data_IF_772487198434
#
_entry.id   IF_772487198434
#
_cell.length_a   1.000
_cell.length_b   1.000
_cell.length_c   1.000
_cell.angle_alpha   90.00
_cell.angle_beta   90.00
_cell.angle_gamma   90.00
#
_symmetry.space_group_name_H-M   'P 1'
#
loop_
_entity.id
_entity.type
_entity.pdbx_description
1 polymer ?
#
# COMPACT_ATOMS: atom_id res chain seq x y z
N UNK A 1 -26.36 -5.13 -26.02
CA UNK A 1 -25.68 -5.90 -26.72
C UNK A 1 -24.74 -6.90 -26.37
N UNK A 2 -24.61 -7.92 -26.46
CA UNK A 2 -24.05 -9.34 -25.51
C UNK A 2 -22.59 -9.36 -26.00
N UNK A 3 -22.09 -8.87 -26.80
CA UNK A 3 -20.46 -8.86 -26.56
C UNK A 3 -19.86 -7.69 -25.64
N UNK A 4 -20.56 -6.74 -25.39
CA UNK A 4 -20.19 -5.94 -24.25
C UNK A 4 -20.86 -6.28 -22.94
N UNK A 5 -21.54 -7.19 -22.74
CA UNK A 5 -21.82 -7.33 -21.58
C UNK A 5 -21.19 -8.87 -20.87
N UNK A 6 -21.23 -9.59 -21.95
CA UNK A 6 -20.32 -11.13 -21.65
C UNK A 6 -18.44 -11.21 -22.19
N UNK A 7 -17.58 -10.53 -21.53
CA UNK A 7 -16.61 -10.52 -22.03
C UNK A 7 -15.74 -11.79 -22.20
N UNK A 8 -16.05 -12.94 -22.13
CA UNK A 8 -15.68 -14.19 -22.23
C UNK A 8 -14.96 -14.20 -23.39
N UNK A 9 -15.31 -14.08 -25.04
CA UNK A 9 -14.65 -14.02 -25.58
C UNK A 9 -13.23 -13.66 -25.69
N UNK A 10 -13.01 -12.11 -24.88
CA UNK A 10 -11.86 -11.67 -24.83
C UNK A 10 -10.47 -13.40 -24.29
N UNK A 11 -10.41 -14.19 -24.23
CA UNK A 11 -10.05 -15.09 -23.82
C UNK A 11 -10.00 -16.55 -24.60
N UNK A 12 -10.96 -16.49 -25.49
CA UNK A 12 -11.16 -17.83 -25.96
C UNK A 12 -10.95 -17.65 -27.90
N UNK A 13 -9.30 -17.12 -27.72
CA UNK A 13 -8.93 -16.43 -28.81
C UNK A 13 -8.81 -17.44 -29.89
N UNK A 14 -8.61 -18.99 -29.58
CA UNK A 14 -9.02 -19.92 -30.63
C UNK A 14 -9.85 -20.85 -30.61
N UNK A 15 -10.32 -21.16 -32.44
CA UNK A 15 -11.38 -22.35 -32.13
C UNK A 15 -11.14 -23.69 -31.47
N UNK A 16 -12.00 -24.98 -32.03
CA UNK A 16 -11.35 -26.41 -31.93
C UNK A 16 -10.30 -26.76 -32.32
N UNK A 17 -10.14 -26.42 -33.83
CA UNK A 17 -8.68 -26.49 -34.81
C UNK A 17 -7.93 -26.06 -34.69
N UNK A 18 -7.75 -24.99 -33.25
CA UNK A 18 -6.38 -24.38 -32.92
C UNK A 18 -6.43 -23.08 -34.11
N UNK A 19 -6.98 -23.11 -34.96
CA UNK A 19 -7.22 -21.51 -35.39
C UNK A 19 -7.66 -20.01 -35.02
N UNK A 20 -7.18 -18.62 -35.16
CA UNK A 20 -8.03 -17.92 -34.89
C UNK A 20 -9.34 -17.83 -34.78
N UNK A 21 -10.57 -17.86 -34.36
CA UNK A 21 -11.92 -17.71 -33.53
C UNK A 21 -12.33 -16.64 -34.95
N UNK A 22 -13.69 -16.77 -35.62
CA UNK A 22 -14.03 -15.79 -36.19
C UNK A 22 -15.03 -14.85 -35.58
N UNK A 23 -15.21 -15.37 -34.74
CA UNK A 23 -15.79 -14.29 -33.74
C UNK A 23 -14.90 -13.34 -32.42
N UNK A 24 -14.25 -14.18 -32.24
CA UNK A 24 -13.31 -13.97 -31.82
C UNK A 24 -12.29 -12.05 -32.68
N UNK A 25 -12.08 -12.29 -33.69
CA UNK A 25 -11.62 -11.12 -34.80
C UNK A 25 -12.57 -10.27 -35.01
N UNK A 26 -13.95 -10.33 -35.22
CA UNK A 26 -15.11 -9.62 -34.93
C UNK A 26 -15.19 -8.97 -33.47
N UNK A 27 -15.30 -9.77 -32.46
CA UNK A 27 -15.03 -8.81 -31.07
C UNK A 27 -13.85 -7.87 -31.37
N UNK A 28 -12.83 -8.39 -31.42
CA UNK A 28 -12.00 -7.05 -31.58
C UNK A 28 -11.86 -6.49 -32.19
N UNK A 29 -12.37 -6.13 -33.21
CA UNK A 29 -12.72 -5.12 -34.09
C UNK A 29 -14.08 -3.94 -33.69
N UNK A 30 -14.89 -4.92 -32.92
CA UNK A 30 -16.36 -3.80 -32.26
C UNK A 30 -15.38 -3.33 -30.88
N UNK A 31 -14.44 -4.07 -30.15
CA UNK A 31 -13.30 -3.30 -29.32
C UNK A 31 -12.50 -2.14 -30.02
N UNK A 32 -11.95 -2.63 -30.82
CA UNK A 32 -11.10 -1.26 -31.30
C UNK A 32 -12.36 0.18 -31.95
N UNK A 33 -13.19 -0.44 -32.48
CA UNK A 33 -14.15 0.52 -32.43
C UNK A 33 -14.87 1.60 -31.66
N UNK A 34 -15.29 0.69 -30.17
CA UNK A 34 -15.35 1.58 -29.03
C UNK A 34 -14.33 2.26 -29.14
N UNK A 35 -13.08 1.84 -28.79
CA UNK A 35 -12.15 2.36 -27.76
C UNK A 35 -11.85 4.29 -28.38
N UNK A 36 -11.78 3.68 -30.40
CA UNK A 36 -11.00 4.73 -31.21
C UNK A 36 -12.02 5.84 -30.61
N UNK A 37 -13.06 5.30 -30.54
CA UNK A 37 -14.39 6.76 -30.28
C UNK A 37 -14.53 7.20 -29.03
N UNK A 38 -13.93 6.90 -28.05
CA UNK A 38 -14.03 7.78 -26.96
C UNK A 38 -12.24 8.34 -27.00
N UNK A 39 -12.66 9.53 -25.51
CA UNK A 39 -11.95 10.49 -25.48
C UNK A 39 -10.33 10.07 -24.98
N UNK A 40 -9.85 8.69 -25.04
CA UNK A 40 -9.04 8.51 -25.04
C UNK A 40 -8.04 8.38 -25.78
N UNK A 41 -8.22 8.38 -26.90
CA UNK A 41 -7.34 8.80 -28.02
C UNK A 41 -6.35 9.81 -28.05
N UNK A 42 -4.90 9.52 -28.36
CA UNK A 42 -4.19 10.45 -28.16
C UNK A 42 -3.69 10.61 -29.74
N UNK A 43 -3.66 11.80 -30.33
CA UNK A 43 -2.71 12.14 -31.39
C UNK A 43 -1.25 12.70 -31.25
N UNK A 44 -0.75 12.09 -32.69
CA UNK A 44 0.74 12.42 -33.12
C UNK A 44 0.65 12.27 -34.12
N UNK A 45 1.71 13.23 -34.78
CA UNK A 45 2.22 13.56 -35.82
C UNK A 45 3.50 12.81 -36.17
N UNK A 46 3.25 11.99 -37.05
CA UNK A 46 4.22 11.09 -37.76
C UNK A 46 5.95 11.83 -38.55
N UNK A 47 6.66 10.96 -38.70
CA UNK A 47 7.90 11.67 -39.86
C UNK A 47 7.32 12.20 -40.58
N UNK A 48 6.01 12.18 -41.33
CA UNK A 48 5.93 12.49 -42.51
C UNK A 48 4.92 13.69 -42.99
N UNK A 49 4.44 13.87 -41.48
CA UNK A 49 3.59 15.20 -41.02
C UNK A 49 1.78 14.99 -41.24
N UNK A 50 1.52 13.34 -40.89
CA UNK A 50 0.28 12.75 -40.67
C UNK A 50 -0.02 13.06 -39.39
N UNK A 51 -1.20 12.63 -39.19
CA UNK A 51 -1.80 12.60 -37.88
C UNK A 51 -2.17 11.30 -37.32
N UNK A 52 -1.44 10.47 -36.17
CA UNK A 52 -1.79 8.96 -36.28
C UNK A 52 -2.67 8.98 -35.13
N UNK A 53 -3.57 8.78 -34.69
CA UNK A 53 -4.37 8.70 -33.58
C UNK A 53 -3.58 6.93 -32.97
N UNK A 54 -3.97 7.30 -31.86
CA UNK A 54 -3.37 6.15 -30.71
C UNK A 54 -3.95 5.80 -29.88
N UNK A 55 -4.03 4.96 -28.84
CA UNK A 55 -4.84 4.57 -27.52
C UNK A 55 -3.37 3.21 -27.30
N UNK A 56 -3.66 3.24 -25.54
CA UNK A 56 -3.26 2.29 -25.18
C UNK A 56 -3.16 0.79 -25.69
N UNK A 57 -2.39 -0.01 -25.75
CA UNK A 57 -2.61 -1.57 -26.44
C UNK A 57 -2.79 -2.31 -25.41
N UNK A 58 -4.34 -2.88 -25.11
CA UNK A 58 -4.57 -3.90 -24.09
C UNK A 58 -3.94 -5.59 -24.64
N UNK A 59 -2.85 -5.80 -25.16
CA UNK A 59 -2.35 -7.01 -25.25
C UNK A 59 -1.64 -7.53 -23.98
N UNK A 60 -1.46 -8.74 -23.89
CA UNK A 60 -0.73 -9.55 -23.16
C UNK A 60 0.85 -9.05 -22.44
N UNK A 61 1.40 -8.65 -23.95
CA UNK A 61 2.57 -7.96 -23.70
C UNK A 61 2.33 -6.15 -23.76
N UNK A 62 1.55 -5.95 -23.76
CA UNK A 62 1.62 -4.18 -23.88
C UNK A 62 1.33 -3.45 -22.60
N UNK A 63 0.33 -4.63 -22.10
CA UNK A 63 -0.25 -3.73 -20.40
C UNK A 63 -1.26 -2.90 -20.23
N UNK A 64 -1.21 -2.16 -21.24
CA UNK A 64 -2.25 -0.74 -21.39
C UNK A 64 -0.87 0.10 -21.06
N UNK A 65 0.40 -0.24 -21.38
CA UNK A 65 1.79 0.40 -20.93
C UNK A 65 1.97 1.19 -22.47
N UNK A 66 1.76 0.75 -23.73
CA UNK A 66 2.51 1.67 -24.71
C UNK A 66 0.94 2.31 -25.26
N UNK A 67 1.28 2.98 -26.21
CA UNK A 67 0.32 4.01 -27.26
C UNK A 67 0.52 3.10 -28.51
N UNK A 68 -0.55 2.59 -29.10
CA UNK A 68 -0.22 1.99 -30.68
C UNK A 68 -1.59 2.24 -31.31
N UNK A 69 -1.30 2.49 -32.71
CA UNK A 69 -1.87 2.58 -33.61
C UNK A 69 -2.70 1.12 -33.97
N UNK A 70 -4.35 1.71 -34.29
CA UNK A 70 -5.16 0.49 -34.48
C UNK A 70 -4.84 -0.57 -35.16
N UNK A 71 -4.30 -0.54 -36.59
CA UNK A 71 -3.31 -2.16 -36.88
C UNK A 71 -2.70 -2.92 -36.13
N UNK A 72 -1.53 -1.45 -35.13
CA UNK A 72 -1.09 -2.37 -34.76
C UNK A 72 -1.38 -2.97 -33.54
N UNK A 73 -2.27 -2.77 -32.63
CA UNK A 73 -2.93 -3.34 -31.80
C UNK A 73 -3.81 -4.69 -32.18
N UNK A 74 -4.42 -4.26 -33.11
CA UNK A 74 -5.35 -5.44 -33.74
C UNK A 74 -3.94 -6.68 -34.37
N UNK A 75 -2.85 -6.44 -34.84
CA UNK A 75 -2.57 -7.44 -34.86
C UNK A 75 -1.77 -8.37 -33.37
N UNK A 76 -1.62 -6.83 -32.43
CA UNK A 76 -0.86 -7.54 -30.78
C UNK A 76 -2.14 -8.40 -30.91
N UNK A 77 -3.35 -8.14 -30.45
CA UNK A 77 -4.13 -8.59 -30.42
C UNK A 77 -4.16 -10.08 -30.74
N UNK A 78 -4.61 -10.52 -32.21
CA UNK A 78 -4.83 -11.59 -32.71
C UNK A 78 -3.60 -12.29 -32.29
N UNK A 79 -2.10 -12.00 -32.30
CA UNK A 79 -0.96 -12.68 -31.90
C UNK A 79 -0.45 -13.11 -30.41
N UNK A 80 -0.92 -12.14 -29.82
CA UNK A 80 -0.76 -12.32 -28.14
C UNK A 80 -1.74 -12.50 -27.20
N UNK A 81 -3.35 -11.82 -27.71
CA UNK A 81 -4.72 -11.86 -27.06
C UNK A 81 -4.54 -10.89 -25.99
N UNK A 82 -5.58 -10.68 -25.41
CA UNK A 82 -6.20 -9.80 -24.39
C UNK A 82 -4.81 -9.75 -23.31
N UNK A 83 -4.95 -8.92 -22.37
CA UNK A 83 -4.33 -8.96 -20.78
C UNK A 83 -5.15 -9.91 -19.85
N UNK A 84 -4.60 -10.36 -19.07
CA UNK A 84 -5.57 -11.00 -17.94
C UNK A 84 -6.60 -10.05 -17.04
N UNK A 85 -7.32 -10.89 -17.03
CA UNK A 85 -8.71 -10.09 -15.97
C UNK A 85 -8.36 -8.41 -16.47
N UNK A 86 -8.88 -8.50 -17.84
CA UNK A 86 -8.95 -7.35 -18.31
C UNK A 86 -10.59 -6.78 -18.56
N UNK A 87 -11.37 -6.74 -17.59
CA UNK A 87 -13.02 -7.13 -17.67
C UNK A 87 -13.53 -6.10 -17.66
N UNK A 88 -13.02 -4.85 -17.11
CA UNK A 88 -13.34 -3.58 -17.55
C UNK A 88 -12.47 -2.46 -17.92
N UNK A 89 -12.98 -2.04 -19.45
CA UNK A 89 -11.90 -0.90 -20.07
C UNK A 89 -11.49 0.10 -19.90
N UNK A 90 -11.28 0.46 -18.49
CA UNK A 90 -11.08 1.83 -17.91
C UNK A 90 -10.02 2.69 -18.75
N UNK A 91 -9.20 2.05 -19.33
CA UNK A 91 -8.34 2.62 -20.51
C UNK A 91 -8.56 2.79 -21.39
N UNK A 92 -9.66 2.41 -21.75
CA UNK A 92 -10.44 2.54 -23.42
C UNK A 92 -11.29 3.08 -23.56
N UNK A 93 -12.10 3.77 -22.37
CA UNK A 93 -13.33 4.95 -22.32
C UNK A 93 -14.87 4.43 -21.47
N UNK A 94 -14.67 3.03 -21.16
CA UNK A 94 -15.52 2.16 -20.40
C UNK A 94 -15.52 2.99 -18.98
N UNK A 95 -16.04 4.57 -18.94
CA UNK A 95 -16.58 5.32 -17.18
C UNK A 95 -17.67 4.67 -17.37
N UNK A 96 -17.95 4.13 -15.68
CA UNK A 96 -19.11 3.27 -15.30
C UNK A 96 -20.31 4.67 -15.69
N UNK A 97 -21.23 4.11 -16.52
CA UNK A 97 -22.46 5.16 -17.23
C UNK A 97 -23.18 5.57 -16.05
N UNK A 98 -23.04 6.43 -15.64
CA UNK A 98 -24.14 6.82 -14.58
C UNK A 98 -25.50 7.09 -15.26
N UNK A 99 -26.23 6.07 -15.03
CA UNK A 99 -27.34 6.66 -15.26
C UNK A 99 -28.50 7.66 -15.40
N UNK A 100 -28.94 8.40 -16.13
CA UNK A 100 -29.50 9.59 -16.38
C UNK A 100 -30.46 9.66 -15.68
N UNK A 101 -30.95 9.78 -14.47
CA UNK A 101 -32.65 9.64 -14.07
C UNK A 101 -32.64 8.84 -12.81
N UNK A 102 -31.99 9.86 -11.57
CA UNK A 102 -32.85 9.99 -10.46
C UNK A 102 -32.01 11.08 -9.49
N UNK A 103 -32.61 12.12 -9.15
CA UNK A 103 -32.34 13.00 -7.82
C UNK A 103 -31.90 12.03 -6.43
N UNK A 104 -30.99 11.88 -5.85
CA UNK A 104 -30.53 11.92 -4.14
C UNK A 104 -29.51 11.17 -4.10
N UNK A 105 -28.20 11.89 -3.81
CA UNK A 105 -27.93 11.56 -2.59
C UNK A 105 -27.34 10.76 -2.31
N UNK A 106 -26.06 9.43 -2.26
CA UNK A 106 -25.15 8.99 -1.64
C UNK A 106 -23.68 8.70 -2.78
N UNK A 107 -22.55 9.62 -2.52
CA UNK A 107 -21.58 9.29 -3.21
C UNK A 107 -20.97 7.99 -3.15
N UNK A 108 -21.34 6.52 -3.69
CA UNK A 108 -20.76 5.98 -3.51
C UNK A 108 -19.30 5.94 -4.00
N UNK A 109 -18.03 5.95 -2.73
CA UNK A 109 -17.24 5.92 -3.19
C UNK A 109 -16.73 4.86 -3.53
N UNK A 110 -15.94 4.91 -5.01
CA UNK A 110 -15.32 3.78 -5.36
C UNK A 110 -14.30 2.78 -4.23
N UNK A 111 -14.31 1.89 -4.12
CA UNK A 111 -13.95 0.80 -3.58
C UNK A 111 -12.22 0.65 -3.04
N UNK A 112 -11.63 1.05 -4.40
CA UNK A 112 -10.21 1.47 -4.51
C UNK A 112 -9.83 2.85 -3.75
N UNK A 113 -10.71 3.98 -3.44
CA UNK A 113 -9.90 4.77 -2.73
C UNK A 113 -9.30 5.09 -1.43
N UNK A 114 -8.09 4.69 -0.77
CA UNK A 114 -7.79 5.15 0.28
C UNK A 114 -7.57 3.79 1.37
N UNK A 115 -7.23 2.97 1.24
CA UNK A 115 -7.00 2.28 2.85
C UNK A 115 -6.91 2.98 3.90
N UNK A 116 -5.89 4.40 3.84
CA UNK A 116 -5.54 4.83 4.99
C UNK A 116 -6.66 5.99 5.50
N UNK A 117 -7.30 6.48 3.94
CA UNK A 117 -8.38 7.32 4.72
C UNK A 117 -9.15 6.53 5.36
N UNK A 118 -9.53 5.38 4.48
CA UNK A 118 -10.45 4.53 5.20
C UNK A 118 -10.59 3.85 7.04
N UNK A 119 -8.84 3.38 7.07
CA UNK A 119 -8.19 3.62 8.13
C UNK A 119 -8.44 4.87 9.23
N UNK A 120 -8.03 5.79 8.74
CA UNK A 120 -8.72 6.97 9.75
C UNK A 120 -10.05 6.96 10.13
N UNK A 121 -10.70 6.97 8.74
CA UNK A 121 -12.54 7.52 9.34
C UNK A 121 -13.00 6.29 9.60
N UNK A 122 -11.86 5.41 9.86
CA UNK A 122 -13.02 4.18 10.67
C UNK A 122 -12.50 4.38 12.06
N UNK A 123 -11.50 4.63 12.22
CA UNK A 123 -11.07 5.21 13.77
C UNK A 123 -11.57 6.14 13.97
N UNK A 124 -12.02 7.21 13.54
CA UNK A 124 -13.08 8.36 13.63
C UNK A 124 -14.58 7.81 13.81
N UNK A 125 -14.75 6.69 13.36
CA UNK A 125 -16.54 5.97 13.67
C UNK A 125 -16.37 5.23 15.19
N UNK A 126 -14.84 4.72 15.65
CA UNK A 126 -14.94 4.01 16.57
C UNK A 126 -14.51 4.82 17.95
N UNK A 127 -14.16 6.44 17.39
CA UNK A 127 -14.50 7.60 18.42
C UNK A 127 -15.72 8.08 19.46
N UNK A 128 -16.74 6.95 19.10
CA UNK A 128 -17.90 6.92 20.22
C UNK A 128 -17.97 7.06 21.17
N UNK A 129 -16.70 7.19 21.87
CA UNK A 129 -16.71 7.47 23.41
C UNK A 129 -16.77 8.38 24.02
N UNK A 130 -18.31 8.36 23.77
CA UNK A 130 -19.02 9.06 25.07
C UNK A 130 -18.60 8.22 26.23
N UNK A 131 -17.97 9.41 27.51
CA UNK A 131 -17.48 8.87 28.79
C UNK A 131 -18.28 8.09 29.63
N UNK A 132 -19.54 7.06 28.71
CA UNK A 132 -20.73 6.73 30.03
C UNK A 132 -20.44 5.23 29.55
N UNK A 133 -20.16 3.95 28.93
CA UNK A 133 -19.39 2.82 29.29
C UNK A 133 -18.26 2.30 30.34
N UNK A 134 -19.20 2.35 31.48
CA UNK A 134 -18.41 2.20 32.86
C UNK A 134 -17.82 -0.08 32.70
N UNK A 135 -17.81 -0.72 31.05
CA UNK A 135 -17.31 -1.73 31.32
C UNK A 135 -16.35 -1.92 30.29
N UNK A 136 -14.73 -1.44 30.69
CA UNK A 136 -13.42 -2.06 30.37
C UNK A 136 -12.44 -1.29 30.76
N UNK A 137 -11.38 -2.11 29.99
CA UNK A 137 -10.08 -1.94 30.86
C UNK A 137 -10.14 -0.11 30.40
N UNK A 138 -9.62 1.01 30.93
CA UNK A 138 -9.00 2.25 30.68
C UNK A 138 -8.00 2.01 29.31
N UNK A 139 -7.71 2.37 28.02
CA UNK A 139 -6.92 2.42 27.35
C UNK A 139 -5.79 2.69 27.73
N UNK A 140 -4.33 2.21 27.33
CA UNK A 140 -3.01 2.70 27.51
C UNK A 140 -2.75 3.92 27.18
N UNK A 141 -1.66 4.65 28.07
CA UNK A 141 -1.40 6.21 27.97
C UNK A 141 -1.43 6.47 26.29
N UNK A 142 -0.58 5.63 25.60
CA UNK A 142 -0.04 5.62 24.23
C UNK A 142 -1.86 5.71 23.32
N UNK A 143 -2.62 4.65 23.24
CA UNK A 143 -3.85 4.53 23.20
C UNK A 143 -4.54 5.86 23.43
N UNK A 144 -4.60 6.11 24.48
CA UNK A 144 -4.97 7.80 25.38
C UNK A 144 -4.83 8.70 24.69
N UNK A 145 -3.37 9.02 24.09
CA UNK A 145 -3.16 9.89 23.41
C UNK A 145 -3.39 10.29 22.26
N UNK A 146 -3.39 8.42 21.84
CA UNK A 146 -3.95 8.86 20.08
C UNK A 146 -5.32 9.28 19.51
N UNK A 147 -6.37 8.56 20.78
CA UNK A 147 -7.92 9.25 20.64
C UNK A 147 -7.67 10.65 21.17
N UNK A 148 -7.20 11.03 21.95
CA UNK A 148 -7.27 12.34 22.35
C UNK A 148 -7.32 13.60 21.14
N UNK A 149 -5.99 13.27 20.78
CA UNK A 149 -5.19 14.00 19.36
C UNK A 149 -6.09 13.61 18.10
N UNK A 150 -6.66 12.62 18.08
CA UNK A 150 -7.98 12.41 17.13
C UNK A 150 -9.17 13.24 17.23
N UNK A 151 -9.61 12.83 18.53
CA UNK A 151 -10.67 13.91 18.75
C UNK A 151 -10.59 15.51 18.83
N UNK A 152 -9.40 16.15 19.02
CA UNK A 152 -8.91 17.58 18.92
C UNK A 152 -8.60 17.84 17.40
N UNK A 153 -8.16 16.71 16.38
CA UNK A 153 -8.05 16.57 15.22
C UNK A 153 -9.47 17.22 14.29
N UNK A 154 -10.64 16.57 15.29
CA UNK A 154 -11.74 16.34 14.29
C UNK A 154 -12.51 17.81 14.68
N UNK A 155 -12.28 18.56 14.91
CA UNK A 155 -12.49 19.76 15.00
C UNK A 155 -13.00 20.29 13.76
N UNK A 156 -14.71 21.05 13.68
CA UNK A 156 -14.99 21.38 12.58
C UNK A 156 -13.88 22.87 11.96
N UNK A 157 -13.64 22.75 10.91
CA UNK A 157 -13.14 23.77 9.92
C UNK A 157 -13.29 25.08 10.36
N UNK A 158 -14.91 25.41 10.67
CA UNK A 158 -15.15 26.72 11.71
C UNK A 158 -16.46 26.67 12.26
N UNK A 159 -16.73 27.92 12.88
CA UNK A 159 -17.74 27.86 13.74
C UNK A 159 -19.16 28.02 12.61
N UNK A 160 -19.90 27.71 13.04
CA UNK A 160 -21.42 27.01 12.24
C UNK A 160 -21.47 25.94 11.16
N UNK A 161 -20.21 25.09 10.80
CA UNK A 161 -20.55 24.42 10.68
C UNK A 161 -21.23 23.20 11.33
N UNK A 162 -22.18 22.55 10.04
CA UNK A 162 -22.70 21.17 10.52
C UNK A 162 -22.27 20.12 10.23
N UNK A 163 -21.65 19.07 11.54
CA UNK A 163 -21.38 18.36 12.09
C UNK A 163 -21.35 17.28 11.08
N UNK A 164 -22.09 17.64 10.74
CA UNK A 164 -21.85 16.41 9.16
C UNK A 164 -20.89 16.51 8.01
N UNK A 165 -20.29 17.62 7.98
CA UNK A 165 -19.45 18.81 7.00
C UNK A 165 -17.95 17.81 7.48
N UNK A 166 -17.05 18.35 6.23
CA UNK A 166 -15.75 18.14 6.96
C UNK A 166 -14.87 18.55 7.96
N UNK A 167 -14.39 17.56 8.50
CA UNK A 167 -13.64 18.22 9.89
C UNK A 167 -12.36 18.65 9.27
N UNK A 168 -11.57 19.40 10.21
CA UNK A 168 -10.13 19.75 9.97
C UNK A 168 -9.30 18.66 9.87
N UNK A 169 -9.21 17.39 10.12
CA UNK A 169 -8.76 16.26 10.04
C UNK A 169 -8.80 15.50 8.65
N UNK A 170 -10.09 15.51 8.07
CA UNK A 170 -10.48 15.43 6.77
C UNK A 170 -9.97 16.02 6.06
N UNK A 171 -10.10 17.34 6.01
CA UNK A 171 -9.53 18.27 5.03
C UNK A 171 -8.23 18.26 4.86
N UNK A 172 -7.69 17.92 5.64
CA UNK A 172 -6.00 18.08 6.09
C UNK A 172 -5.53 16.38 5.35
N UNK A 173 -5.85 15.45 5.62
CA UNK A 173 -6.01 14.19 4.98
C UNK A 173 -6.29 13.92 3.53
N UNK A 174 -7.61 14.73 3.17
CA UNK A 174 -7.98 14.80 1.84
C UNK A 174 -6.98 15.53 0.69
N UNK A 175 -6.74 16.60 1.00
CA UNK A 175 -5.51 17.48 0.56
C UNK A 175 -4.04 16.70 0.52
N UNK A 176 -3.78 16.10 1.46
CA UNK A 176 -2.39 15.07 1.41
C UNK A 176 -2.35 14.02 0.49
N UNK A 177 -3.22 13.17 0.21
CA UNK A 177 -4.30 11.75 -0.24
C UNK A 177 -3.84 12.85 -2.20
N UNK A 178 -5.02 13.57 -1.89
CA UNK A 178 -4.57 14.69 -3.54
C UNK A 178 -3.12 14.78 -3.65
N UNK A 179 -2.52 15.36 -3.19
CA UNK A 179 -1.07 15.42 -3.51
C UNK A 179 -0.61 14.06 -3.66
N UNK A 180 -0.19 13.04 -2.81
CA UNK A 180 0.11 11.88 -3.04
C UNK A 180 -0.05 11.23 -4.52
N UNK A 181 -1.70 11.08 -4.97
CA UNK A 181 -2.05 10.09 -6.00
C UNK A 181 -1.81 11.11 -7.33
N UNK A 182 -1.56 12.16 -6.96
CA UNK A 182 -1.73 12.99 -8.18
C UNK A 182 -0.06 13.73 -8.28
N UNK A 183 0.58 13.23 -7.64
CA UNK A 183 1.91 13.64 -7.96
C UNK A 183 2.17 15.56 -7.62
N UNK A 184 1.19 15.72 -6.98
CA UNK A 184 1.19 17.32 -6.90
C UNK A 184 1.96 17.60 -6.39
N UNK A 185 2.78 19.03 -7.73
CA UNK A 185 3.66 19.90 -6.77
C UNK A 185 3.91 20.54 -5.34
N UNK A 186 4.59 21.30 -4.43
CA UNK A 186 4.03 21.53 -3.41
C UNK A 186 3.89 23.69 -3.64
N UNK A 187 4.61 24.17 -4.75
CA UNK A 187 3.76 24.83 -4.78
C UNK A 187 2.53 24.60 -5.59
N UNK A 188 1.98 24.12 -6.26
CA UNK A 188 0.87 23.92 -6.90
C UNK A 188 -0.35 23.53 -5.66
N UNK A 189 -0.27 22.48 -4.81
CA UNK A 189 -0.81 22.87 -3.18
C UNK A 189 -1.06 23.32 -3.00
N UNK A 190 0.05 24.55 -2.73
CA UNK A 190 0.03 25.57 -1.96
C UNK A 190 -0.77 26.56 -2.71
N UNK A 191 -0.64 26.51 -3.73
CA UNK A 191 -1.65 27.69 -4.24
C UNK A 191 -2.86 27.59 -4.47
N UNK A 192 -2.99 25.65 -4.13
CA UNK A 192 -4.64 25.15 -4.12
C UNK A 192 -5.27 25.78 -2.93
N UNK A 193 -4.52 25.39 -1.45
CA UNK A 193 -5.44 25.50 -0.68
C UNK A 193 -5.01 27.23 -0.09
N UNK A 194 -4.40 28.03 -0.81
CA UNK A 194 -5.02 29.34 -1.13
C UNK A 194 -6.18 30.04 -1.61
N UNK A 195 -6.66 29.53 -2.64
CA UNK A 195 -7.56 29.64 -3.25
C UNK A 195 -8.80 29.23 -2.86
N UNK A 196 -8.31 27.42 -2.10
CA UNK A 196 -9.62 27.36 -0.76
C UNK A 196 -10.15 28.11 0.14
N UNK A 197 -8.48 28.54 0.92
CA UNK A 197 -8.98 29.49 1.78
C UNK A 197 -9.63 30.97 1.88
N UNK A 198 -9.47 31.46 0.70
CA UNK A 198 -9.98 32.60 0.10
C UNK A 198 -11.68 32.26 -0.37
N UNK A 199 -12.18 31.35 -0.37
CA UNK A 199 -13.61 31.16 -0.31
C UNK A 199 -14.25 30.49 1.04
N UNK A 200 -13.54 29.88 1.60
CA UNK A 200 -13.87 29.51 3.53
C UNK A 200 -14.50 31.00 3.76
N UNK A 201 -14.87 31.04 4.89
CA UNK A 201 -15.12 31.95 5.82
C UNK A 201 -13.91 32.26 6.60
N UNK A 202 -13.38 33.52 6.90
CA UNK A 202 -11.81 34.18 7.50
C UNK A 202 -11.67 33.40 8.53
N UNK A 203 -12.38 32.87 9.72
CA UNK A 203 -12.20 32.30 10.93
C UNK A 203 -12.26 30.42 10.80
N UNK A 204 -11.74 30.54 9.58
CA UNK A 204 -11.91 29.14 8.83
C UNK A 204 -9.90 28.39 9.88
N UNK A 205 -10.26 26.92 9.95
CA UNK A 205 -9.34 26.09 10.73
C UNK A 205 -7.89 25.57 9.16
N UNK A 206 -8.11 25.90 8.32
CA UNK A 206 -7.61 24.94 7.59
C UNK A 206 -6.56 25.37 7.31
N UNK A 207 -5.28 24.15 7.54
CA UNK A 207 -3.63 24.59 7.41
C UNK A 207 -3.50 25.29 6.07
N UNK A 208 -2.80 26.51 6.26
CA UNK A 208 -2.40 27.75 5.03
C UNK A 208 -1.43 26.70 3.92
N UNK A 209 -0.81 26.35 4.68
CA UNK A 209 0.32 25.64 3.54
C UNK A 209 0.46 24.24 3.66
N UNK A 210 1.32 23.24 2.65
CA UNK A 210 1.68 22.09 2.87
C UNK A 210 2.79 21.90 4.15
N UNK A 211 3.49 22.72 4.68
CA UNK A 211 3.93 22.54 6.03
C UNK A 211 3.01 22.32 7.26
N UNK A 212 2.31 23.95 7.71
CA UNK A 212 1.27 22.97 7.76
C UNK A 212 0.20 22.39 8.32
N UNK A 213 -0.11 21.80 6.71
CA UNK A 213 -0.52 20.62 7.02
C UNK A 213 0.27 19.33 7.86
N UNK A 214 1.37 18.95 7.29
CA UNK A 214 2.09 18.76 7.53
C UNK A 214 2.16 18.57 9.12
N UNK A 215 2.33 19.75 9.52
CA UNK A 215 3.33 19.54 10.95
C UNK A 215 1.36 19.34 11.85
N UNK A 216 0.45 19.59 11.34
CA UNK A 216 -0.81 19.15 11.88
C UNK A 216 -0.94 17.53 12.30
N UNK A 217 -0.90 16.89 11.12
CA UNK A 217 -0.72 15.63 11.50
C UNK A 217 0.51 14.82 11.64
N UNK A 218 1.64 15.83 12.06
CA UNK A 218 3.00 15.07 12.94
C UNK A 218 3.06 14.11 14.05
N UNK A 219 1.85 14.46 14.89
CA UNK A 219 1.45 13.63 15.91
C UNK A 219 0.54 12.56 15.73
N UNK A 220 -0.10 12.44 14.55
CA UNK A 220 -0.79 11.16 13.97
C UNK A 220 -0.19 10.65 13.30
N UNK A 221 1.27 11.01 12.52
CA UNK A 221 1.76 10.15 12.02
C UNK A 221 3.06 8.74 12.56
N UNK A 222 2.97 7.79 11.60
CA UNK A 222 3.81 6.85 12.13
C UNK A 222 5.15 7.14 12.16
N UNK A 223 6.04 6.74 13.16
CA UNK A 223 7.32 6.69 12.98
C UNK A 223 8.44 6.29 12.12
N UNK A 224 9.05 6.83 11.56
CA UNK A 224 9.81 6.03 10.76
C UNK A 224 11.55 6.58 11.02
N UNK A 225 12.27 5.66 10.79
CA UNK A 225 14.23 5.77 11.23
C UNK A 225 14.70 6.37 10.25
N UNK A 226 16.00 7.23 9.73
CA UNK A 226 16.76 7.28 8.52
C UNK A 226 18.13 6.87 9.08
N UNK A 227 18.40 5.48 8.68
CA UNK A 227 19.27 5.22 8.87
C UNK A 227 21.09 5.02 7.73
N UNK A 228 21.72 5.74 8.19
CA UNK A 228 23.10 5.81 7.41
C UNK A 228 23.59 4.11 6.72
N UNK A 229 23.89 4.48 5.38
CA UNK A 229 24.64 2.95 5.03
C UNK A 229 25.69 3.37 4.21
N UNK A 230 26.73 2.24 4.70
CA UNK A 230 27.92 2.45 3.89
C UNK A 230 27.83 2.30 2.37
N UNK A 231 28.41 3.02 1.61
CA UNK A 231 28.26 3.33 0.16
C UNK A 231 28.66 2.00 -0.78
N UNK A 232 29.46 0.94 0.14
CA UNK A 232 29.78 -0.60 -0.51
C UNK A 232 28.49 -1.47 0.13
N UNK A 233 27.22 -1.02 0.41
CA UNK A 233 26.42 -2.23 1.18
C UNK A 233 27.24 -3.04 2.36
N UNK A 234 28.40 -2.82 2.95
CA UNK A 234 29.08 -4.08 4.20
C UNK A 234 28.13 -3.71 5.55
N UNK A 235 27.76 -2.44 5.69
CA UNK A 235 27.03 -2.51 7.37
C UNK A 235 25.84 -0.91 7.09
N UNK A 236 25.24 -1.06 8.02
CA UNK A 236 24.12 -0.39 8.45
C UNK A 236 25.01 0.48 9.66
N UNK A 237 25.20 2.21 9.93
CA UNK A 237 25.40 2.68 10.69
C UNK A 237 24.48 3.22 11.96
N UNK A 238 24.44 1.63 12.84
CA UNK A 238 23.31 1.37 13.32
C UNK A 238 23.32 0.88 14.71
N UNK A 239 22.70 1.30 15.81
CA UNK A 239 22.59 0.93 17.16
C UNK A 239 24.24 0.88 17.55
N UNK A 240 25.07 0.46 17.64
CA UNK A 240 26.31 0.50 18.47
C UNK A 240 27.44 1.10 17.44
N UNK A 241 27.04 0.87 15.96
CA UNK A 241 27.88 1.68 14.75
C UNK A 241 27.35 2.99 14.30
N UNK A 242 26.39 3.52 15.37
CA UNK A 242 25.79 4.60 15.04
C UNK A 242 26.52 6.17 15.06
N UNK A 243 28.09 5.91 15.61
CA UNK A 243 28.68 7.15 16.19
C UNK A 243 30.08 7.29 14.92
N UNK A 244 30.06 5.80 14.18
CA UNK A 244 31.00 5.75 13.49
C UNK A 244 30.97 6.66 12.51
N UNK A 245 32.17 6.78 11.55
CA UNK A 245 31.92 7.90 10.55
C UNK A 245 32.77 7.09 9.26
N UNK A 246 32.93 5.96 9.57
CA UNK A 246 33.53 5.21 8.23
C UNK A 246 33.25 4.04 8.33
N UNK A 247 32.90 3.32 7.61
CA UNK A 247 32.32 1.55 7.43
C UNK A 247 33.88 1.16 8.23
N UNK A 248 33.27 -0.10 9.07
CA UNK A 248 34.23 -0.93 9.67
C UNK A 248 34.73 -2.04 8.77
N UNK A 249 34.28 -2.47 8.02
CA UNK A 249 34.75 -3.21 6.91
C UNK A 249 35.56 -2.53 6.09
N UNK A 250 35.00 -1.97 5.08
CA UNK A 250 35.78 -1.32 3.99
C UNK A 250 36.23 0.06 3.76
N UNK A 251 36.39 0.21 5.34
CA UNK A 251 36.99 1.81 5.98
C UNK A 251 36.48 2.89 4.54
N UNK A 252 35.09 3.02 3.51
CA UNK A 252 35.01 3.89 3.25
C UNK A 252 34.22 4.61 3.98
N UNK A 253 34.19 6.03 3.92
CA UNK A 253 33.51 7.11 4.86
C UNK A 253 32.33 7.36 4.46
N UNK A 254 31.55 7.55 5.62
CA UNK A 254 30.05 7.76 5.52
C UNK A 254 29.21 8.50 4.79
N UNK A 255 30.17 9.77 4.80
CA UNK A 255 29.70 10.96 4.13
C UNK A 255 30.00 11.23 2.68
N UNK A 256 29.24 12.10 1.73
CA UNK A 256 29.86 12.35 0.78
C UNK A 256 31.05 13.58 0.75
N UNK A 257 30.63 14.16 2.05
CA UNK A 257 31.18 15.66 2.40
C UNK A 257 31.39 15.70 3.65
N UNK A 258 32.64 15.95 4.36
CA UNK A 258 33.18 16.11 5.55
C UNK A 258 32.81 17.33 6.24
N UNK A 259 32.35 18.25 5.50
CA UNK A 259 32.24 19.82 5.67
C UNK A 259 30.56 19.68 6.06
N UNK A 260 29.88 18.93 5.31
CA UNK A 260 28.33 18.89 5.10
C UNK A 260 27.96 17.75 5.78
N UNK A 261 28.45 16.84 6.49
CA UNK A 261 28.08 15.59 6.80
C UNK A 261 26.77 14.68 6.29
N UNK A 262 26.75 14.69 4.99
CA UNK A 262 25.82 14.40 3.97
C UNK A 262 25.99 13.06 3.81
N UNK A 263 25.36 11.92 4.33
CA UNK A 263 25.53 10.25 3.89
C UNK A 263 25.32 10.18 2.20
N UNK A 264 26.21 8.99 2.34
CA UNK A 264 26.56 8.64 1.08
C UNK A 264 25.08 7.71 1.13
N UNK A 265 24.55 6.46 1.09
CA UNK A 265 23.51 6.39 1.56
C UNK A 265 22.64 6.33 2.35
N UNK A 266 21.39 6.26 2.40
CA UNK A 266 20.46 6.26 3.52
C UNK A 266 19.21 5.10 3.28
N UNK A 267 19.05 4.36 4.36
CA UNK A 267 17.75 3.77 4.15
C UNK A 267 16.70 3.95 4.67
N UNK A 268 15.38 4.27 4.65
CA UNK A 268 14.15 4.49 5.34
C UNK A 268 13.72 3.05 5.72
N UNK A 269 13.94 3.55 7.41
CA UNK A 269 13.26 2.38 7.97
C UNK A 269 11.92 2.59 8.72
N UNK A 270 10.69 1.74 8.79
CA UNK A 270 9.88 2.24 8.91
C UNK A 270 9.03 1.11 10.29
N UNK A 271 9.68 1.34 12.14
CA UNK A 271 9.27 0.38 12.79
C UNK A 271 7.79 -0.33 12.55
N UNK A 272 7.37 -1.98 12.75
CA UNK A 272 6.39 -2.37 12.66
C UNK A 272 5.32 -2.66 13.76
N UNK A 273 6.11 -2.63 15.30
CA UNK A 273 4.95 -2.33 16.39
C UNK A 273 4.06 -1.12 16.41
N UNK A 274 4.52 0.14 16.22
CA UNK A 274 3.66 1.16 16.26
C UNK A 274 2.38 0.77 14.77
N UNK A 275 2.83 -0.17 14.04
CA UNK A 275 1.83 -0.14 12.98
C UNK A 275 0.50 -1.10 13.25
N UNK A 276 1.36 -2.11 14.18
CA UNK A 276 0.80 -2.98 14.54
C UNK A 276 -0.87 -2.47 15.39
N UNK A 277 0.16 -1.76 16.61
CA UNK A 277 -0.70 -1.48 17.66
C UNK A 277 -1.67 -0.49 16.73
N UNK A 278 -1.00 0.38 16.07
CA UNK A 278 -2.98 0.90 14.97
C UNK A 278 -3.92 -0.05 14.69
N UNK A 279 -3.93 -1.22 14.07
CA UNK A 279 -4.44 -1.69 13.89
C UNK A 279 -5.54 -2.45 15.01
N UNK A 280 -4.95 -2.63 16.18
CA UNK A 280 -5.54 -2.75 17.30
C UNK A 280 -6.46 -1.65 17.87
N UNK A 281 -6.06 -0.34 17.44
CA UNK A 281 -6.50 1.23 18.37
C UNK A 281 -8.00 1.05 17.35
N UNK A 282 -8.63 0.03 16.38
CA UNK A 282 -9.57 0.24 15.31
C UNK A 282 -10.86 -0.55 15.87
N UNK A 283 -11.75 -0.49 16.85
CA UNK A 283 -12.41 -1.58 16.84
C UNK A 283 -12.98 -2.32 15.49
N UNK A 284 -13.29 -1.78 14.27
CA UNK A 284 -13.23 -2.82 13.21
C UNK A 284 -12.32 -3.44 12.65
N UNK A 285 -11.35 -2.89 12.78
CA UNK A 285 -10.08 -3.99 12.21
C UNK A 285 -9.24 -4.74 13.73
N UNK A 286 -9.14 -4.06 14.82
CA UNK A 286 -9.22 -5.26 15.81
C UNK A 286 -9.91 -6.15 15.84
N UNK A 287 -11.49 -6.51 15.23
CA UNK A 287 -12.00 -7.65 15.35
C UNK A 287 -11.69 -8.14 14.34
N UNK A 288 -11.47 -7.82 13.15
CA UNK A 288 -10.45 -8.57 11.84
C UNK A 288 -9.29 -9.16 11.95
N UNK A 289 -8.61 -8.70 13.04
CA UNK A 289 -7.33 -9.12 13.19
C UNK A 289 -7.30 -10.55 14.43
N UNK A 290 -8.52 -11.02 14.83
CA UNK A 290 -8.56 -12.15 15.62
C UNK A 290 -9.60 -13.40 13.98
N UNK A 291 -9.85 -12.88 12.91
CA UNK A 291 -10.54 -13.94 12.41
C UNK A 291 -9.96 -14.77 11.48
N UNK A 292 -8.57 -15.28 11.68
CA UNK A 292 -7.95 -16.18 11.35
C UNK A 292 -8.42 -17.42 12.17
N UNK A 293 -8.72 -17.14 13.83
CA UNK A 293 -9.23 -18.20 14.56
C UNK A 293 -9.70 -18.29 14.82
N UNK A 294 -11.57 -17.80 13.65
CA UNK A 294 -12.80 -18.20 14.06
C UNK A 294 -13.13 -18.36 12.72
N UNK A 295 -12.51 -18.54 11.72
CA UNK A 295 -12.80 -19.04 10.10
C UNK A 295 -12.70 -20.65 10.26
N UNK A 296 -14.04 -20.85 9.77
CA UNK A 296 -13.71 -22.72 9.48
C UNK A 296 -13.76 -23.13 7.99
N UNK A 297 -12.40 -23.45 7.53
CA UNK A 297 -12.38 -24.07 6.38
C UNK A 297 -13.19 -25.53 5.94
N UNK A 298 -13.94 -25.73 4.67
CA UNK A 298 -14.33 -27.45 4.41
C UNK A 298 -12.73 -28.08 4.82
N UNK A 299 -13.42 -28.78 4.77
CA UNK A 299 -12.00 -30.00 4.96
C UNK A 299 -11.41 -30.25 3.63
N UNK A 300 -10.19 -30.67 3.59
CA UNK A 300 -9.44 -30.53 2.11
C UNK A 300 -9.24 -28.94 1.17
N UNK A 301 -10.04 -28.10 1.85
CA UNK A 301 -9.78 -26.80 1.39
C UNK A 301 -8.29 -25.85 1.84
N UNK A 302 -7.65 -25.03 1.12
CA UNK A 302 -6.40 -24.11 2.13
C UNK A 302 -7.06 -22.82 1.21
N UNK A 303 -8.19 -21.66 1.89
CA UNK A 303 -8.02 -20.62 1.57
C UNK A 303 -7.17 -19.51 2.70
N UNK A 304 -6.48 -19.31 3.53
CA UNK A 304 -6.22 -18.93 4.37
C UNK A 304 -4.83 -19.71 5.00
N UNK A 305 -3.54 -18.84 5.12
CA UNK A 305 -2.38 -19.58 5.70
C UNK A 305 -2.61 -20.09 7.01
N UNK A 306 -3.68 -19.91 7.47
CA UNK A 306 -3.72 -20.64 8.84
C UNK A 306 -4.44 -22.08 8.79
N UNK A 307 -4.92 -22.73 7.74
CA UNK A 307 -5.51 -23.80 7.43
C UNK A 307 -4.05 -24.65 7.16
N UNK A 308 -3.11 -23.93 6.81
CA UNK A 308 -1.45 -24.82 6.53
C UNK A 308 -1.00 -25.34 7.77
N UNK A 309 -0.76 -26.79 7.44
CA UNK A 309 0.03 -27.67 8.71
C UNK A 309 1.23 -27.41 9.11
N UNK A 310 1.81 -26.19 8.05
CA UNK A 310 3.37 -25.19 9.26
C UNK A 310 2.54 -24.58 10.15
N UNK A 311 0.75 -24.41 10.11
CA UNK A 311 0.58 -22.87 10.80
C UNK A 311 0.15 -23.76 12.14
N UNK A 312 -0.67 -25.00 12.44
CA UNK A 312 -0.82 -26.17 13.45
C UNK A 312 0.51 -26.52 13.77
N UNK A 313 1.97 -26.67 12.87
CA UNK A 313 2.71 -27.02 13.50
C UNK A 313 3.65 -26.60 14.34
N UNK A 314 3.37 -24.96 14.00
CA UNK A 314 4.09 -23.66 14.87
C UNK A 314 3.16 -23.72 16.19
N UNK A 315 2.07 -23.62 16.33
CA UNK A 315 1.37 -23.58 17.21
C UNK A 315 1.24 -24.87 18.20
N UNK A 316 2.04 -25.74 18.19
CA UNK A 316 2.13 -27.02 18.77
C UNK A 316 3.54 -26.97 18.91
N UNK A 317 4.24 -26.09 18.29
CA UNK A 317 6.11 -26.22 19.03
C UNK A 317 5.96 -24.20 20.12
N UNK A 318 5.04 -23.31 19.41
CA UNK A 318 5.12 -22.61 20.80
C UNK A 318 3.47 -22.42 21.19
N UNK A 319 2.90 -23.31 21.95
CA UNK A 319 1.92 -22.84 22.98
C UNK A 319 1.64 -21.77 23.31
N UNK A 320 2.27 -21.39 24.35
CA UNK A 320 2.01 -19.64 24.76
C UNK A 320 2.38 -18.70 23.96
N UNK A 321 2.63 -18.48 22.64
CA UNK A 321 2.39 -17.80 21.59
C UNK A 321 0.96 -18.32 20.87
N UNK A 322 0.71 -19.34 20.88
CA UNK A 322 -0.66 -19.80 20.16
C UNK A 322 -1.99 -19.49 21.60
N UNK A 323 -2.15 -19.39 22.27
CA UNK A 323 -2.82 -19.13 23.28
C UNK A 323 -3.48 -17.70 23.36
N UNK A 324 -2.71 -16.90 22.57
CA UNK A 324 -2.95 -15.47 22.60
C UNK A 324 -3.38 -15.42 21.47
N UNK A 325 -4.33 -15.47 20.77
CA UNK A 325 -5.13 -15.30 19.41
C UNK A 325 -5.05 -14.33 18.45
N UNK A 326 -4.55 -12.98 19.26
CA UNK A 326 -3.92 -11.56 18.90
C UNK A 326 -2.43 -11.56 18.54
N UNK A 327 -1.79 -12.56 19.04
CA UNK A 327 -0.55 -12.39 18.77
C UNK A 327 -0.35 -12.64 16.84
N UNK A 328 0.47 -11.52 16.71
CA UNK A 328 1.04 -11.32 14.93
C UNK A 328 1.40 -12.29 14.32
N UNK A 329 0.89 -13.00 13.17
CA UNK A 329 2.10 -13.70 12.16
C UNK A 329 1.63 -12.87 11.04
N UNK A 330 3.39 -12.72 10.44
CA UNK A 330 3.99 -11.73 9.16
C UNK A 330 4.59 -12.73 8.40
N UNK A 331 3.71 -12.12 7.17
CA UNK A 331 4.68 -13.03 5.90
C UNK A 331 5.82 -11.10 5.57
N UNK A 332 7.11 -12.15 4.42
CA UNK A 332 7.69 -11.18 4.55
C UNK A 332 8.00 -10.90 2.90
N UNK A 333 7.58 -10.13 2.28
CA UNK A 333 7.92 -9.94 0.95
C UNK A 333 8.85 -8.76 0.30
N UNK A 334 9.55 -9.13 -0.37
CA UNK A 334 10.50 -8.16 -1.41
C UNK A 334 11.04 -8.04 -3.03
N UNK A 335 11.23 -7.41 -3.51
CA UNK A 335 11.71 -7.42 -4.77
C UNK A 335 11.75 -6.19 -5.17
N UNK A 336 12.91 -5.79 -6.34
CA UNK A 336 13.46 -4.80 -7.02
C UNK A 336 12.70 -4.11 -8.34
N UNK A 337 12.10 -2.56 -8.30
CA UNK A 337 11.62 -2.59 -9.31
C UNK A 337 12.50 -0.92 -9.43
N UNK A 338 12.35 -0.69 -10.86
CA UNK A 338 12.81 0.69 -11.02
C UNK A 338 11.74 1.31 -11.49
N UNK A 339 12.02 3.09 -10.17
CA UNK A 339 10.71 3.48 -9.91
C UNK A 339 11.24 4.94 -11.28
N UNK A 340 11.97 4.56 -11.91
CA UNK A 340 11.75 5.77 -13.17
C UNK A 340 11.07 4.45 -14.21
N UNK A 341 10.45 5.26 -14.89
CA UNK A 341 10.37 4.82 -16.42
C UNK A 341 11.31 4.42 -17.59
N UNK A 342 12.34 5.31 -17.61
CA UNK A 342 13.25 5.56 -18.14
C UNK A 342 14.18 4.26 -18.33
N UNK A 343 14.18 3.65 -19.50
CA UNK A 343 15.22 1.75 -19.44
C UNK A 343 16.51 2.80 -19.65
N UNK A 344 16.86 3.84 -19.37
CA UNK A 344 18.58 4.46 -19.88
C UNK A 344 18.96 4.55 -18.78
N UNK A 345 18.44 4.51 -17.18
CA UNK A 345 19.66 4.71 -15.81
C UNK A 345 18.95 3.07 -15.10
N UNK A 346 19.86 1.97 -15.31
CA UNK A 346 19.13 1.08 -14.20
C UNK A 346 19.53 1.51 -12.67
N UNK A 347 18.21 2.12 -11.91
CA UNK A 347 17.77 2.23 -10.25
C UNK A 347 17.15 1.33 -10.38
N UNK A 348 17.34 0.46 -9.62
CA UNK A 348 16.73 -0.77 -8.45
C UNK A 348 16.31 -0.33 -7.28
N UNK A 349 15.65 0.02 -6.88
CA UNK A 349 14.96 0.12 -5.47
C UNK A 349 13.98 -1.10 -5.03
N UNK A 350 14.22 -1.24 -3.64
CA UNK A 350 14.12 -2.50 -2.97
C UNK A 350 13.37 -2.48 -1.72
N UNK A 351 12.14 -2.09 -1.54
CA UNK A 351 11.09 -1.93 -0.42
C UNK A 351 10.74 -3.48 -0.05
N UNK A 352 11.03 -3.59 1.09
CA UNK A 352 10.24 -4.52 2.01
C UNK A 352 9.09 -4.46 2.43
N UNK A 353 8.01 -5.34 2.20
CA UNK A 353 6.84 -5.14 2.93
C UNK A 353 6.28 -6.41 3.65
N UNK A 354 5.90 -6.24 4.97
CA UNK A 354 4.93 -7.48 5.37
C UNK A 354 3.73 -7.51 5.21
N UNK A 355 3.17 -8.62 5.04
CA UNK A 355 1.82 -9.08 5.35
C UNK A 355 1.23 -9.54 6.13
N UNK A 356 -0.10 -9.08 6.94
CA UNK A 356 -0.49 -9.51 8.06
C UNK A 356 -1.42 -10.90 8.22
N UNK A 357 -0.77 -11.73 8.16
CA UNK A 357 -1.82 -13.06 8.24
C UNK A 357 -3.11 -13.38 9.14
N UNK A 358 -3.02 -12.54 10.36
CA UNK A 358 -4.20 -12.43 11.21
C UNK A 358 -5.86 -12.31 10.50
N UNK A 359 -5.35 -11.19 9.41
CA UNK A 359 -6.62 -10.87 8.61
C UNK A 359 -7.50 -11.24 7.71
N UNK A 360 -8.53 -11.35 7.37
CA UNK A 360 -9.14 -11.86 6.47
C UNK A 360 -8.21 -11.98 4.92
N UNK A 361 -7.97 -13.34 4.08
CA UNK A 361 -7.78 -13.21 2.54
C UNK A 361 -8.30 -12.12 1.89
N UNK A 362 -9.54 -11.42 2.14
CA UNK A 362 -9.77 -10.39 1.19
C UNK A 362 -9.57 -8.92 2.13
N UNK A 363 -8.71 -8.85 3.02
CA UNK A 363 -8.18 -7.73 3.49
C UNK A 363 -6.05 -7.55 3.76
N UNK A 364 -5.99 -9.01 3.95
CA UNK A 364 -4.21 -9.20 4.30
C UNK A 364 -3.76 -8.81 3.01
N UNK A 365 -4.17 -9.00 2.22
CA UNK A 365 -3.68 -8.44 0.11
C UNK A 365 -3.80 -7.45 -0.24
N UNK A 366 -5.02 -6.61 0.41
CA UNK A 366 -5.03 -5.04 -0.14
C UNK A 366 -3.42 -4.10 0.25
N UNK A 367 -3.49 -3.36 -0.46
CA UNK A 367 -2.84 -2.33 -0.30
C UNK A 367 -2.75 -1.58 0.87
N UNK A 368 -3.60 -1.24 1.77
CA UNK A 368 -4.08 -0.20 2.73
C UNK A 368 -3.36 -1.11 4.41
N UNK A 369 -3.61 -2.79 4.01
CA UNK A 369 -2.73 -3.69 5.01
C UNK A 369 -1.50 -4.20 4.40
N UNK A 370 -0.90 -4.07 3.78
CA UNK A 370 0.49 -4.33 2.66
C UNK A 370 1.43 -3.06 3.95
N UNK A 371 2.36 -3.68 4.73
CA UNK A 371 3.13 -2.59 4.95
C UNK A 371 4.37 -2.72 5.09
N UNK A 372 4.66 -1.27 4.48
CA UNK A 372 6.05 -1.36 3.72
C UNK A 372 7.43 -1.05 5.24
N UNK A 373 8.01 -1.91 5.45
CA UNK A 373 8.79 -1.32 6.74
C UNK A 373 10.10 -1.32 6.21
N UNK A 374 10.45 -1.51 5.37
CA UNK A 374 11.88 -0.53 4.73
C UNK A 374 11.85 -0.47 3.20
N UNK A 375 12.76 0.67 3.00
CA UNK A 375 13.53 1.19 1.32
C UNK A 375 14.73 0.72 1.62
N UNK A 376 15.30 -0.29 1.12
CA UNK A 376 17.05 -0.30 0.64
C UNK A 376 17.16 0.77 -0.38
N UNK A 377 18.31 1.81 -0.33
CA UNK A 377 18.04 2.54 -0.96
C UNK A 377 18.98 2.12 -2.40
N UNK A 378 18.76 2.81 -3.64
CA UNK A 378 18.81 2.61 -4.73
C UNK A 378 20.32 2.50 -5.41
N UNK A 379 20.06 2.01 -7.04
CA UNK A 379 21.50 1.90 -7.39
C UNK A 379 22.07 0.73 -8.26
N UNK A 380 21.75 -0.17 -6.91
CA UNK A 380 22.48 -1.58 -7.11
C UNK A 380 21.44 -2.59 -5.86
N UNK A 381 20.64 -3.80 -6.85
CA UNK A 381 20.35 -4.78 -6.16
C UNK A 381 21.16 -4.91 -4.56
N UNK A 382 20.63 -4.88 -3.66
CA UNK A 382 21.45 -5.43 -2.39
C UNK A 382 21.95 -7.12 -2.41
N UNK A 383 21.51 -7.90 -3.15
CA UNK A 383 22.44 -8.96 -3.61
C UNK A 383 22.46 -10.17 -2.20
N UNK A 384 23.56 -10.47 -2.02
CA UNK A 384 24.06 -11.24 -0.60
C UNK A 384 23.87 -10.14 0.51
N UNK A 385 23.84 -8.92 0.38
CA UNK A 385 24.20 -8.20 1.63
C UNK A 385 22.55 -7.75 2.13
N UNK A 386 21.90 -8.89 1.52
CA UNK A 386 20.10 -8.21 2.09
C UNK A 386 20.04 -8.19 3.44
N UNK A 387 20.89 -9.28 4.06
CA UNK A 387 20.64 -9.45 5.79
C UNK A 387 21.08 -8.01 6.23
N UNK A 388 22.19 -7.73 6.01
CA UNK A 388 22.45 -5.99 6.41
C UNK A 388 21.76 -4.85 6.36
N UNK A 389 20.48 -4.89 6.16
CA UNK A 389 19.69 -4.15 5.70
C UNK A 389 18.33 -4.58 6.23
N UNK A 390 18.12 -5.40 6.35
CA UNK A 390 17.24 -6.43 7.19
C UNK A 390 17.11 -6.56 8.90
N UNK A 391 18.54 -6.62 9.21
CA UNK A 391 18.83 -5.88 10.82
C UNK A 391 17.92 -5.12 11.81
N UNK A 392 17.97 -4.40 11.45
CA UNK A 392 16.58 -3.60 11.80
C UNK A 392 15.38 -3.93 12.10
N UNK A 393 14.87 -4.73 11.06
CA UNK A 393 13.45 -5.43 11.42
C UNK A 393 13.44 -6.17 12.30
N UNK A 394 14.98 -7.41 11.74
CA UNK A 394 14.79 -8.55 12.49
C UNK A 394 15.31 -7.97 14.25
N UNK A 395 16.01 -6.98 14.22
CA UNK A 395 16.02 -6.79 15.46
C UNK A 395 14.52 -6.35 16.46
N UNK A 396 13.67 -5.52 15.85
CA UNK A 396 12.46 -5.36 16.77
C UNK A 396 11.37 -6.77 16.71
N UNK A 397 11.30 -7.42 15.44
CA UNK A 397 10.91 -8.47 15.15
C UNK A 397 11.46 -9.62 16.80
N UNK A 398 12.51 -9.85 17.07
CA UNK A 398 13.47 -10.80 18.34
C UNK A 398 12.61 -10.01 19.49
N UNK A 399 12.80 -8.69 19.34
CA UNK A 399 12.22 -7.79 20.46
C UNK A 399 10.41 -8.20 20.67
N UNK A 400 9.47 -7.82 19.89
CA UNK A 400 8.41 -8.39 19.83
C UNK A 400 8.08 -9.64 19.82
N UNK A 401 8.70 -10.99 19.18
CA UNK A 401 8.43 -12.13 19.77
C UNK A 401 9.00 -12.43 20.85
N UNK A 402 10.16 -12.10 22.11
CA UNK A 402 10.27 -12.35 23.28
C UNK A 402 9.52 -11.97 24.14
N UNK A 403 9.19 -10.58 24.15
CA UNK A 403 8.61 -9.52 25.26
C UNK A 403 7.12 -9.32 24.77
N UNK A 404 7.06 -8.83 23.35
CA UNK A 404 5.58 -7.87 23.06
C UNK A 404 5.96 -6.47 23.29
N UNK A 405 4.86 -6.17 23.04
CA UNK A 405 4.69 -5.09 23.41
C UNK A 405 3.04 -4.87 23.79
N UNK A 406 2.86 -4.11 25.08
CA UNK A 406 1.43 -3.15 25.60
C UNK A 406 0.74 -3.18 23.91
N UNK A 407 -0.75 -3.57 23.93
CA UNK A 407 -1.48 -3.04 22.72
C UNK A 407 -3.12 -2.54 23.09
N UNK A 408 -3.53 -1.67 23.44
CA UNK A 408 -5.25 -1.47 23.55
C UNK A 408 -5.87 -2.08 22.50
N UNK A 409 -6.52 -3.25 22.83
CA UNK A 409 -7.60 -3.47 21.93
C UNK A 409 -8.91 -2.65 22.16
N UNK A 410 -9.74 -1.98 20.72
CA UNK A 410 -10.54 -1.33 21.13
C UNK A 410 -11.72 -2.26 20.88
N UNK A 411 -11.56 -3.34 20.25
CA UNK A 411 -12.91 -4.04 20.30
C UNK A 411 -12.97 -5.14 21.67
N UNK A 412 -12.52 -5.35 22.06
CA UNK A 412 -12.61 -6.19 23.64
C UNK A 412 -12.65 -5.32 24.76
N UNK A 413 -11.80 -3.91 24.59
CA UNK A 413 -12.11 -2.78 25.36
C UNK A 413 -10.79 -3.20 26.49
N UNK A 414 -9.62 -3.84 26.03
CA UNK A 414 -8.77 -4.48 26.95
C UNK A 414 -7.34 -4.19 26.54
N UNK A 415 -6.72 -3.97 27.51
CA UNK A 415 -4.78 -3.97 27.09
C UNK A 415 -4.41 -5.66 27.31
N UNK A 416 -3.40 -5.64 26.12
CA UNK A 416 -2.61 -7.14 25.96
C UNK A 416 -1.71 -6.84 25.46
N UNK A 417 -0.75 -8.03 26.27
CA UNK A 417 0.67 -8.12 25.03
C UNK A 417 0.93 -8.69 24.01
N UNK A 418 1.07 -7.80 22.93
CA UNK A 418 0.69 -8.30 21.69
C UNK A 418 2.11 -8.66 21.42
N UNK A 419 2.45 -10.47 20.76
CA UNK A 419 3.66 -10.74 20.35
C UNK A 419 3.78 -10.81 19.14
N UNK A 420 4.65 -10.58 18.10
CA UNK A 420 4.67 -11.05 16.77
C UNK A 420 5.85 -11.66 16.06
N UNK A 421 5.21 -12.04 14.89
CA UNK A 421 6.63 -13.46 14.87
C UNK A 421 7.04 -13.43 13.41
N UNK A 422 7.73 -13.56 12.39
CA UNK A 422 7.87 -14.05 11.07
C UNK A 422 7.72 -14.92 10.89
N UNK A 423 6.35 -15.70 10.50
CA UNK A 423 5.53 -16.66 10.17
C UNK A 423 6.11 -17.22 8.36
N UNK A 424 6.21 -16.27 7.51
CA UNK A 424 6.81 -17.37 6.25
C UNK A 424 7.27 -15.52 5.39
N UNK A 425 7.50 -16.48 4.16
CA UNK A 425 8.80 -15.23 3.22
C UNK A 425 7.77 -15.34 2.24
N UNK A 426 7.06 -14.70 1.54
CA UNK A 426 6.25 -14.60 -0.37
C UNK A 426 8.25 -14.05 -1.34
N UNK A 427 8.54 -14.83 -1.56
CA UNK A 427 9.56 -14.89 -2.67
C UNK A 427 9.16 -14.65 -3.90
N UNK A 428 8.72 -13.33 -4.09
CA UNK A 428 8.88 -12.96 -6.14
C UNK A 428 9.80 -14.05 -6.12
N UNK A 429 9.38 -14.43 -7.72
CA UNK A 429 10.45 -15.53 -8.57
C UNK A 429 11.34 -15.10 -9.11
N UNK A 430 12.59 -14.50 -8.49
CA UNK A 430 13.73 -14.21 -9.54
C UNK A 430 14.39 -15.95 -9.61
N UNK A 431 15.32 -16.39 -10.91
CA UNK A 431 14.93 -17.74 -10.94
C UNK A 431 16.53 -18.28 -10.08
N UNK A 432 17.20 -17.59 -9.33
CA UNK A 432 18.40 -17.82 -9.04
C UNK A 432 19.39 -17.35 -7.84
N UNK A 433 18.02 -17.27 -6.86
CA UNK A 433 18.94 -16.97 -5.62
C UNK A 433 17.38 -17.55 -4.40
N UNK A 434 17.45 -18.53 -4.05
CA UNK A 434 16.27 -18.85 -2.41
C UNK A 434 17.89 -18.16 -1.18
N UNK A 435 17.38 -17.24 -0.87
CA UNK A 435 17.57 -16.92 0.45
C UNK A 435 17.11 -17.79 1.60
N UNK A 436 17.66 -18.25 2.24
CA UNK A 436 17.12 -19.47 3.71
C UNK A 436 16.66 -17.87 4.64
N UNK A 437 16.02 -17.47 5.00
CA UNK A 437 15.25 -16.77 5.97
C UNK A 437 15.10 -17.76 7.19
N UNK A 438 14.79 -18.83 6.57
CA UNK A 438 13.94 -19.94 7.42
C UNK A 438 15.61 -20.51 8.61
N UNK A 439 16.25 -19.75 8.88
CA UNK A 439 17.24 -20.38 9.80
C UNK A 439 17.20 -18.99 10.73
N UNK A 440 16.22 -17.99 10.91
CA UNK A 440 17.13 -16.99 11.92
C UNK A 440 15.85 -16.96 13.17
N UNK A 441 14.79 -18.12 13.40
CA UNK A 441 13.82 -17.86 14.38
C UNK A 441 14.26 -18.83 15.64
N UNK A 442 15.45 -19.77 15.22
CA UNK A 442 15.74 -20.75 16.22
C UNK A 442 17.26 -21.07 16.45
N UNK A 443 17.36 -19.85 17.36
CA UNK A 443 18.48 -20.40 17.87
C UNK A 443 18.52 -18.75 19.58
#
# INVERSE_FOLDING_TARGET
>A
MAWFTNRQWMYEKTDTDGFLSSEYCDNVDLFLDFAFSNDVVVDKINKHGETIFEIKCPCFKCQNISYRDRATIQKHLYKEGFMLRYEKWSEHGENSMRDVGQSSTTMEVDDNEDGYRRMVLDNMDACGYTSNSLEGHVPNPEAKSFYDMLQAADEPLWEGMKATNCSKLQAATSFLTWKSLFNVSTAAYNYNISMVNALLPEENKLPKNFYETKKSLEKLSLPYERIDVCKNHCMLFYKQDKTLTRCKYCKESRYKSHKNKVPNLVMSYMPIGPRLKRLYMSSKTAKDMTWHHDHKTTEGSMAHPSDGIAWKHFDAVDPDFAKEIRNVRLGLCTDGFNPNNSNSIPYSLWPVFLTIYNLPPWMCMKDSFIEVCLIIPGGKSPGQNIDVFLRPLIDELKELYKEGIEVYDAYHKENFIMRAILYGQLVTFLPTQCYRVGALMVD
#
